data_IF_055352886787
#
_entry.id   IF_055352886787
#
_cell.length_a   1.000
_cell.length_b   1.000
_cell.length_c   1.000
_cell.angle_alpha   90.00
_cell.angle_beta   90.00
_cell.angle_gamma   90.00
#
_symmetry.space_group_name_H-M   'P 1'
#
loop_
_entity.id
_entity.type
_entity.pdbx_description
1 polymer ?
#
# COMPACT_ATOMS: atom_id res chain seq x y z
N UNK A 1 72.34 25.49 13.08
CA UNK A 1 70.90 26.39 13.03
C UNK A 1 70.22 25.06 12.56
N UNK A 2 69.45 24.03 12.71
CA UNK A 2 68.88 23.06 12.38
C UNK A 2 67.42 23.49 11.90
N UNK A 3 67.21 23.48 10.97
CA UNK A 3 65.42 23.64 10.86
C UNK A 3 64.71 22.18 10.45
N UNK A 4 63.59 22.66 11.52
CA UNK A 4 63.16 21.31 11.40
C UNK A 4 61.56 21.21 11.09
N UNK A 5 61.23 20.52 10.20
CA UNK A 5 60.50 20.93 8.72
C UNK A 5 59.41 19.74 9.61
N UNK A 6 58.16 20.20 9.88
CA UNK A 6 56.77 19.67 10.39
C UNK A 6 56.18 19.04 9.43
N UNK A 7 55.84 17.96 9.09
CA UNK A 7 55.20 17.49 7.92
C UNK A 7 53.61 17.17 8.41
N UNK A 8 52.48 17.94 8.31
CA UNK A 8 51.25 17.69 8.50
C UNK A 8 51.12 16.83 7.44
N UNK A 9 50.25 15.52 7.97
CA UNK A 9 49.75 14.45 7.37
C UNK A 9 48.04 15.09 7.10
N UNK A 10 47.71 15.23 6.68
CA UNK A 10 46.10 15.37 5.84
C UNK A 10 45.43 14.19 5.67
N UNK A 11 45.12 13.61 6.92
CA UNK A 11 43.57 12.20 6.58
C UNK A 11 42.77 12.65 5.84
N UNK A 12 42.95 11.76 4.79
CA UNK A 12 41.23 12.08 4.41
C UNK A 12 40.42 10.78 4.34
N UNK A 13 39.79 11.59 5.47
CA UNK A 13 38.25 10.93 6.35
C UNK A 13 37.39 10.12 5.02
N UNK A 14 37.65 8.82 4.28
CA UNK A 14 36.50 7.89 3.45
C UNK A 14 35.34 8.30 4.12
N UNK A 15 34.53 9.05 4.01
CA UNK A 15 32.66 8.59 4.18
C UNK A 15 32.40 7.65 3.37
N UNK A 16 32.20 6.63 4.08
CA UNK A 16 31.49 5.13 3.59
C UNK A 16 30.09 6.08 3.74
N UNK A 17 29.56 5.94 2.88
CA UNK A 17 27.89 5.89 2.83
C UNK A 17 27.34 4.72 3.29
N UNK A 18 26.45 4.85 4.09
CA UNK A 18 26.20 3.57 4.21
C UNK A 18 24.46 4.07 3.49
N UNK A 19 24.23 2.93 2.67
CA UNK A 19 22.95 2.60 2.10
C UNK A 19 21.57 2.39 3.34
N UNK A 20 21.15 3.77 3.32
CA UNK A 20 19.71 3.43 4.38
C UNK A 20 18.84 2.74 3.53
N UNK A 21 18.81 1.61 3.65
CA UNK A 21 17.75 0.84 2.94
C UNK A 21 16.11 1.21 3.90
N UNK A 22 15.77 1.78 3.10
CA UNK A 22 14.03 2.02 3.16
C UNK A 22 13.23 0.79 3.43
N UNK A 23 13.09 0.56 4.44
CA UNK A 23 12.52 -0.48 5.34
C UNK A 23 11.27 -0.36 4.43
N UNK A 24 11.22 -1.33 4.02
CA UNK A 24 10.20 -2.07 3.34
C UNK A 24 8.51 -2.38 4.09
N UNK A 25 7.80 -1.52 3.84
CA UNK A 25 6.88 -1.65 4.53
C UNK A 25 5.94 -2.94 4.24
N UNK A 26 6.04 -3.64 5.56
CA UNK A 26 5.25 -4.72 6.18
C UNK A 26 4.06 -4.77 5.75
N UNK A 27 2.83 -4.90 5.05
CA UNK A 27 1.72 -5.21 4.99
C UNK A 27 1.31 -6.28 5.89
N UNK A 28 -0.02 -5.43 6.84
CA UNK A 28 -0.26 -6.47 8.16
C UNK A 28 -1.04 -7.79 7.60
N UNK A 29 -0.72 -8.87 8.09
CA UNK A 29 -1.16 -10.51 7.96
C UNK A 29 -2.86 -9.91 8.37
N UNK A 30 -3.75 -10.69 7.86
CA UNK A 30 -4.70 -11.14 8.65
C UNK A 30 -5.14 -11.93 8.90
N UNK A 31 -5.55 -11.80 10.12
CA UNK A 31 -6.04 -13.19 11.10
C UNK A 31 -7.06 -14.34 10.72
N UNK A 32 -6.62 -15.83 10.71
CA UNK A 32 -6.85 -16.64 9.76
C UNK A 32 -8.14 -16.87 9.55
N UNK A 33 -9.52 -16.13 10.52
CA UNK A 33 -10.68 -15.69 10.12
C UNK A 33 -11.24 -14.94 9.06
N UNK A 34 -10.21 -14.16 8.90
CA UNK A 34 -10.10 -13.35 7.56
C UNK A 34 -10.00 -13.97 6.51
N UNK A 35 -8.70 -14.52 6.31
CA UNK A 35 -8.12 -14.98 5.34
C UNK A 35 -9.04 -16.22 4.63
N UNK A 36 -9.71 -16.87 5.41
CA UNK A 36 -10.72 -17.98 5.13
C UNK A 36 -11.75 -17.06 4.36
N UNK A 37 -12.14 -15.82 4.61
CA UNK A 37 -13.00 -15.65 3.85
C UNK A 37 -13.11 -15.54 1.91
N UNK A 38 -14.04 -15.44 1.45
CA UNK A 38 -14.07 -15.50 0.20
C UNK A 38 -15.09 -14.39 -0.01
N UNK A 39 -15.03 -13.69 -1.25
CA UNK A 39 -16.03 -12.57 -1.77
C UNK A 39 -17.24 -13.22 -2.04
N UNK A 40 -18.39 -12.68 -1.06
CA UNK A 40 -20.05 -13.32 -0.76
C UNK A 40 -20.61 -12.90 -1.83
N UNK A 41 -20.31 -11.77 -2.71
CA UNK A 41 -20.90 -11.22 -3.68
C UNK A 41 -21.05 -12.02 -5.01
N UNK A 42 -21.95 -11.98 -6.01
CA UNK A 42 -21.79 -12.18 -7.39
C UNK A 42 -21.48 -11.12 -7.54
N UNK A 43 -20.04 -11.03 -8.25
CA UNK A 43 -19.57 -10.70 -9.20
C UNK A 43 -19.94 -10.47 -10.60
N UNK A 44 -20.49 -8.99 -10.62
CA UNK A 44 -21.60 -9.06 -12.13
C UNK A 44 -21.22 -7.12 -12.44
N UNK A 45 -21.83 -6.83 -13.81
CA UNK A 45 -21.57 -5.57 -14.40
C UNK A 45 -21.90 -5.01 -13.14
N UNK A 46 -23.00 -4.35 -12.36
CA UNK A 46 -23.56 -3.71 -11.24
C UNK A 46 -22.22 -3.81 -10.25
N UNK A 47 -21.75 -5.04 -9.50
CA UNK A 47 -21.07 -4.90 -8.52
C UNK A 47 -19.83 -4.51 -8.74
N UNK A 48 -19.48 -4.37 -10.17
CA UNK A 48 -17.56 -4.25 -10.60
C UNK A 48 -17.96 -2.88 -10.73
N UNK A 49 -19.18 -2.01 -11.27
CA UNK A 49 -19.48 -0.58 -11.46
C UNK A 49 -19.60 0.46 -10.41
N UNK A 50 -20.58 -0.11 -8.99
CA UNK A 50 -20.35 0.37 -8.14
C UNK A 50 -18.88 0.21 -7.18
N UNK A 51 -18.21 -0.90 -7.35
CA UNK A 51 -16.96 -1.30 -7.02
C UNK A 51 -15.99 0.11 -7.46
N UNK A 52 -15.70 0.09 -8.85
CA UNK A 52 -15.40 1.55 -9.41
C UNK A 52 -15.75 2.99 -8.95
N UNK A 53 -16.70 3.28 -8.93
CA UNK A 53 -17.57 4.21 -8.01
C UNK A 53 -16.74 4.73 -6.86
N UNK A 54 -16.80 3.55 -5.99
CA UNK A 54 -15.90 3.40 -4.48
C UNK A 54 -14.58 3.70 -4.55
N UNK A 55 -14.13 3.20 -5.73
CA UNK A 55 -12.12 2.92 -6.02
C UNK A 55 -11.98 4.49 -6.26
N UNK A 56 -12.80 5.11 -7.17
CA UNK A 56 -12.64 7.00 -7.72
C UNK A 56 -12.87 7.56 -6.64
N UNK A 57 -14.05 7.62 -5.57
CA UNK A 57 -13.74 7.98 -4.46
C UNK A 57 -12.87 8.08 -3.29
N UNK A 58 -12.67 6.73 -2.75
CA UNK A 58 -11.78 6.92 -1.30
C UNK A 58 -10.25 6.00 -1.98
N UNK A 59 -10.26 5.20 -2.87
CA UNK A 59 -8.64 4.77 -2.81
C UNK A 59 -7.98 5.38 -3.78
N UNK A 60 -8.77 5.79 -5.00
CA UNK A 60 -7.80 6.42 -6.36
C UNK A 60 -6.62 7.63 -5.95
N UNK A 61 -7.35 8.49 -4.86
CA UNK A 61 -5.98 9.49 -4.23
C UNK A 61 -5.00 8.98 -3.95
N UNK A 62 -4.60 7.83 -3.43
CA UNK A 62 -3.51 7.34 -3.32
C UNK A 62 -2.85 5.71 -3.59
N UNK A 63 -3.57 5.36 -3.91
CA UNK A 63 -3.42 4.35 -5.20
C UNK A 63 -3.43 4.40 -6.60
N UNK A 64 -3.97 5.46 -6.94
CA UNK A 64 -4.05 5.90 -8.37
C UNK A 64 -4.90 5.15 -9.17
N UNK A 65 -5.15 5.99 -10.73
CA UNK A 65 -5.88 5.31 -11.92
C UNK A 65 -5.88 3.82 -12.01
N UNK A 66 -4.72 3.69 -11.93
CA UNK A 66 -4.15 2.77 -13.03
C UNK A 66 -3.81 1.18 -11.56
N UNK A 67 -4.06 1.61 -10.65
CA UNK A 67 -3.47 0.70 -9.46
C UNK A 67 -2.11 0.47 -8.75
N UNK A 68 -1.88 1.39 -9.59
CA UNK A 68 0.02 1.75 -9.66
C UNK A 68 0.64 2.29 -8.38
N UNK A 69 -0.03 2.29 -7.61
CA UNK A 69 0.08 3.18 -6.05
C UNK A 69 0.87 4.27 -6.42
N UNK A 70 0.84 5.49 -7.56
CA UNK A 70 1.08 6.12 -7.99
C UNK A 70 0.21 7.95 -8.02
N UNK A 71 -0.99 7.36 -6.55
CA UNK A 71 -2.15 8.58 -6.84
C UNK A 71 -1.59 9.99 -6.32
N UNK A 72 -2.49 10.96 -6.81
CA UNK A 72 -1.65 12.67 -6.65
C UNK A 72 -1.42 12.89 -5.11
N UNK A 73 -2.07 11.87 -3.65
CA UNK A 73 -1.82 11.80 -2.42
C UNK A 73 -0.21 11.46 -2.24
N UNK A 74 0.27 10.27 -3.01
CA UNK A 74 1.32 9.48 -2.96
C UNK A 74 2.58 10.01 -2.64
N UNK A 75 2.90 10.92 -3.84
CA UNK A 75 4.29 11.33 -3.29
C UNK A 75 4.43 12.33 -2.12
N UNK A 76 3.51 12.67 -1.23
CA UNK A 76 3.82 13.23 0.20
C UNK A 76 3.80 12.18 1.01
N UNK A 77 3.68 10.80 0.85
CA UNK A 77 3.67 9.67 2.05
C UNK A 77 5.05 9.25 2.00
N UNK A 78 4.98 9.32 3.73
CA UNK A 78 6.17 8.85 3.72
C UNK A 78 6.38 6.76 3.54
N UNK A 79 5.58 6.16 3.73
CA UNK A 79 4.80 4.79 3.22
C UNK A 79 4.56 4.74 1.79
N UNK A 80 5.16 4.54 0.61
CA UNK A 80 4.13 4.41 -0.89
C UNK A 80 2.95 3.33 -0.14
N UNK A 81 2.03 3.52 -1.13
CA UNK A 81 0.82 2.44 -1.62
C UNK A 81 1.13 1.55 -2.19
N UNK A 82 0.55 0.71 -1.67
CA UNK A 82 1.31 -0.55 -2.72
C UNK A 82 0.43 -0.55 -3.79
N UNK A 83 1.53 -0.95 -5.23
CA UNK A 83 0.99 -1.51 -6.90
C UNK A 83 0.63 -2.44 -6.93
N UNK A 84 -0.97 -2.47 -6.98
CA UNK A 84 -2.19 -3.88 -7.21
C UNK A 84 -1.08 -4.32 -8.48
N UNK A 85 -0.79 -3.29 -9.70
CA UNK A 85 -0.34 -3.89 -11.04
C UNK A 85 1.30 -4.42 -10.45
N UNK A 86 1.70 -4.62 -9.90
CA UNK A 86 2.76 -5.52 -9.32
C UNK A 86 2.67 -6.98 -9.81
N UNK A 87 3.53 -7.71 -10.87
CA UNK A 87 3.46 -8.71 -11.26
C UNK A 87 3.32 -9.86 -10.05
N UNK A 88 2.17 -10.67 -9.76
CA UNK A 88 2.08 -11.90 -8.40
C UNK A 88 1.43 -11.24 -7.10
N UNK A 89 1.06 -9.85 -7.29
CA UNK A 89 0.64 -9.05 -5.79
C UNK A 89 -0.78 -9.36 -5.69
N UNK A 90 -1.74 -9.03 -6.48
CA UNK A 90 -2.93 -9.91 -6.20
C UNK A 90 -3.38 -10.81 -6.01
N UNK A 91 -2.66 -11.73 -6.71
CA UNK A 91 -2.67 -13.14 -7.03
C UNK A 91 -2.31 -13.98 -5.79
N UNK A 92 -1.11 -13.44 -5.19
CA UNK A 92 -0.74 -13.64 -4.16
C UNK A 92 -1.52 -13.89 -2.88
N UNK A 93 -2.74 -12.95 -2.83
CA UNK A 93 -3.45 -12.27 -1.57
C UNK A 93 -4.59 -12.81 -1.90
N UNK A 94 -5.22 -13.15 -0.32
CA UNK A 94 -6.86 -14.07 -0.34
C UNK A 94 -7.73 -12.37 -0.29
N UNK A 95 -9.16 -12.72 -0.81
CA UNK A 95 -9.67 -11.93 -0.43
C UNK A 95 -10.13 -11.63 0.27
N UNK A 96 -10.48 -12.11 1.45
CA UNK A 96 -10.27 -11.70 2.83
C UNK A 96 -9.10 -11.26 3.65
N UNK A 97 -7.88 -11.06 2.81
CA UNK A 97 -6.56 -10.28 3.46
C UNK A 97 -6.83 -8.33 2.83
N UNK A 98 -7.45 -8.54 1.42
CA UNK A 98 -7.47 -7.64 0.85
C UNK A 98 -9.22 -7.03 2.11
N UNK A 99 -9.96 -7.64 2.09
CA UNK A 99 -10.81 -7.18 3.10
C UNK A 99 -10.17 -6.60 4.17
N UNK A 100 -9.57 -7.16 4.97
CA UNK A 100 -9.31 -7.04 5.95
C UNK A 100 -8.58 -5.48 6.28
N UNK A 101 -7.56 -5.66 5.16
CA UNK A 101 -7.07 -4.01 5.13
C UNK A 101 -7.36 -2.77 4.52
N UNK A 102 -8.92 -3.12 4.11
CA UNK A 102 -9.78 -2.15 3.70
C UNK A 102 -10.49 -1.84 4.77
N UNK A 103 -11.05 -2.76 5.65
CA UNK A 103 -11.70 -2.61 6.65
C UNK A 103 -10.58 -2.06 8.06
N UNK A 104 -9.46 -2.54 8.45
CA UNK A 104 -9.02 -2.28 9.25
C UNK A 104 -7.89 -1.04 9.26
N UNK A 105 -7.52 -0.45 8.04
CA UNK A 105 -6.36 0.16 7.25
C UNK A 105 -5.00 -0.91 7.75
N UNK A 106 -4.25 -0.18 7.34
CA UNK A 106 -2.52 -0.71 7.59
C UNK A 106 -2.14 0.77 8.86
N UNK A 107 -1.86 -0.60 10.54
CA UNK A 107 -1.34 0.44 10.98
C UNK A 107 0.29 0.84 10.52
N UNK A 108 0.91 2.45 11.18
CA UNK A 108 1.48 3.12 10.75
C UNK A 108 1.81 3.77 9.76
N UNK A 109 0.97 3.82 9.02
CA UNK A 109 0.59 3.96 7.56
C UNK A 109 -0.67 5.08 7.07
N UNK A 110 -0.41 6.13 6.42
CA UNK A 110 -1.50 6.59 5.61
C UNK A 110 -2.94 5.69 5.10
N UNK A 111 -3.12 4.69 5.15
CA UNK A 111 -4.31 3.95 5.23
C UNK A 111 -5.40 3.73 5.97
N UNK A 112 -6.34 4.65 5.61
CA UNK A 112 -7.36 4.23 6.75
C UNK A 112 -8.00 3.21 6.86
N UNK A 113 -8.78 2.83 7.75
CA UNK A 113 -9.24 2.18 8.24
C UNK A 113 -11.12 2.56 7.62
N UNK A 114 -12.32 1.72 6.85
CA UNK A 114 -12.88 1.91 6.29
C UNK A 114 -14.32 1.16 6.57
N UNK A 115 -13.71 0.44 7.88
CA UNK A 115 -14.83 -0.39 8.38
C UNK A 115 -16.06 0.35 8.95
N UNK A 116 -16.70 -0.02 9.77
CA UNK A 116 -17.80 0.20 10.48
C UNK A 116 -17.14 1.15 11.60
N UNK A 117 -17.80 2.40 11.85
CA UNK A 117 -17.39 3.16 12.64
C UNK A 117 -16.25 4.16 12.45
N UNK A 118 -15.85 4.40 11.37
CA UNK A 118 -14.54 5.03 11.10
C UNK A 118 -15.30 6.05 10.31
N UNK A 119 -14.65 7.32 10.18
CA UNK A 119 -15.04 8.51 9.78
C UNK A 119 -15.37 8.66 7.83
N UNK A 120 -14.94 7.21 7.30
CA UNK A 120 -14.57 7.44 5.83
C UNK A 120 -15.47 5.70 5.64
N UNK A 121 -16.50 5.36 6.26
CA UNK A 121 -16.91 3.99 7.02
C UNK A 121 -17.25 3.83 5.14
N UNK A 122 -17.44 2.33 4.76
CA UNK A 122 -17.92 1.57 3.90
C UNK A 122 -18.91 0.62 4.48
N UNK A 123 -20.24 0.59 4.07
CA UNK A 123 -20.88 -0.98 4.08
C UNK A 123 -20.12 -1.86 3.41
N UNK A 124 -20.36 -3.00 3.81
CA UNK A 124 -19.47 -4.43 4.01
C UNK A 124 -20.04 -5.10 2.44
N UNK A 125 -20.72 -4.32 1.53
CA UNK A 125 -21.27 -4.63 0.27
C UNK A 125 -20.08 -3.94 -0.64
N UNK A 126 -20.11 -2.86 -0.18
CA UNK A 126 -19.05 -1.50 -0.30
C UNK A 126 -17.85 -2.09 -0.29
N UNK A 127 -17.04 -2.67 0.27
CA UNK A 127 -16.01 -3.46 0.73
C UNK A 127 -15.66 -4.57 -0.16
N UNK A 128 -16.55 -5.44 -0.26
CA UNK A 128 -16.56 -6.29 -0.87
C UNK A 128 -16.16 -6.42 -2.83
N UNK A 129 -17.24 -5.56 -2.79
CA UNK A 129 -17.56 -4.59 -4.26
C UNK A 129 -16.21 -3.72 -4.64
N UNK A 130 -15.59 -3.16 -4.23
CA UNK A 130 -14.54 -2.52 -4.23
C UNK A 130 -12.80 -3.43 -5.09
N UNK A 131 -13.06 -4.59 -3.83
CA UNK A 131 -12.23 -5.82 -3.84
C UNK A 131 -12.41 -6.21 -5.38
N UNK A 132 -13.40 -6.58 -5.42
CA UNK A 132 -13.78 -7.10 -6.90
C UNK A 132 -13.36 -6.82 -8.01
N UNK A 133 -13.75 -5.40 -8.22
CA UNK A 133 -13.45 -4.18 -8.93
C UNK A 133 -11.90 -4.29 -9.07
N UNK A 134 -11.40 -3.79 -8.05
CA UNK A 134 -9.64 -3.87 -8.10
C UNK A 134 -8.91 -5.52 -8.33
N UNK A 135 -9.68 -6.33 -8.22
CA UNK A 135 -9.12 -8.16 -8.56
C UNK A 135 -9.34 -7.83 -10.46
N UNK A 136 -10.58 -7.62 -10.35
CA UNK A 136 -11.10 -7.55 -12.12
C UNK A 136 -10.11 -6.43 -13.07
N UNK A 137 -9.99 -5.55 -12.62
CA UNK A 137 -9.16 -4.26 -13.04
C UNK A 137 -7.32 -4.25 -13.55
N UNK A 138 -6.86 -4.88 -11.66
CA UNK A 138 -5.25 -4.99 -12.12
C UNK A 138 -4.64 -6.14 -11.52
N UNK A 139 -5.45 -7.43 -11.34
CA UNK A 139 -4.54 -8.42 -11.67
C UNK A 139 -4.12 -9.03 -12.79
N UNK A 140 -2.78 -9.06 -12.85
CA UNK A 140 -1.62 -9.47 -13.85
C UNK A 140 -0.84 -10.70 -13.31
#
# INVERSE_FOLDING_TARGET
MKTSVLAMAVGIGVMVAVPVLAADHVVPTAPKNYLDMKNPLKVNKDALERGGQVYERKCKKCHGANGDGKGEAAEKLTLKPASFVTPGYLKGRADGQLYFITEKGSPNTDMEAFGPGSETSLSKDDMWKVIAFIRKSYTK
#
